data_IF_727187494323
#
_entry.id   IF_727187494323
#
_cell.length_a   1.000
_cell.length_b   1.000
_cell.length_c   1.000
_cell.angle_alpha   90.00
_cell.angle_beta   90.00
_cell.angle_gamma   90.00
#
_symmetry.space_group_name_H-M   'P 1'
#
loop_
_entity.id
_entity.type
_entity.pdbx_description
1 polymer ?
#
# COMPACT_ATOMS: atom_id res chain seq x y z
N UNK A 1 -26.48 -10.12 0.67
CA UNK A 1 -25.61 -8.75 0.28
C UNK A 1 -24.70 -8.21 0.88
N UNK A 2 -25.33 -8.48 2.51
CA UNK A 2 -24.72 -8.01 3.49
C UNK A 2 -22.76 -8.45 3.57
N UNK A 3 -22.69 -9.67 3.41
CA UNK A 3 -21.26 -10.63 3.86
C UNK A 3 -20.40 -9.68 2.79
N UNK A 4 -20.92 -9.47 1.00
CA UNK A 4 -19.88 -9.32 0.43
C UNK A 4 -19.69 -7.76 0.02
N UNK A 5 -20.45 -7.13 0.52
CA UNK A 5 -20.13 -5.62 1.26
C UNK A 5 -18.87 -6.29 2.30
N UNK A 6 -19.26 -6.63 3.28
CA UNK A 6 -17.94 -6.59 4.26
C UNK A 6 -16.72 -7.05 4.16
N UNK A 7 -16.63 -8.27 2.61
CA UNK A 7 -15.92 -8.38 2.43
C UNK A 7 -14.51 -7.87 1.96
N UNK A 8 -15.62 -6.62 0.92
CA UNK A 8 -15.18 -5.55 0.36
C UNK A 8 -14.51 -4.74 1.24
N UNK A 9 -14.97 -4.53 2.26
CA UNK A 9 -14.91 -3.17 3.20
C UNK A 9 -13.03 -3.90 4.15
N UNK A 10 -13.30 -5.41 4.42
CA UNK A 10 -12.52 -5.64 5.04
C UNK A 10 -10.84 -5.99 4.07
N UNK A 11 -11.42 -5.83 2.64
CA UNK A 11 -9.95 -5.96 1.49
C UNK A 11 -9.46 -4.17 1.55
N UNK A 12 -10.50 -3.43 1.58
CA UNK A 12 -9.83 -2.09 1.44
C UNK A 12 -9.53 -1.22 3.12
N UNK A 13 -9.66 -2.05 4.17
CA UNK A 13 -8.83 -1.70 5.16
C UNK A 13 -7.46 -2.35 5.27
N UNK A 14 -7.18 -3.18 4.49
CA UNK A 14 -5.51 -3.47 4.74
C UNK A 14 -5.03 -2.64 3.35
N UNK A 15 -5.74 -2.16 2.73
CA UNK A 15 -5.38 -1.11 1.65
C UNK A 15 -4.70 0.40 2.02
N UNK A 16 -5.75 0.76 2.61
CA UNK A 16 -5.22 1.75 3.86
C UNK A 16 -4.22 1.96 4.47
N UNK A 17 -4.25 0.66 5.24
CA UNK A 17 -3.18 -0.16 6.52
C UNK A 17 -2.15 0.03 5.29
N UNK A 18 -1.87 -0.56 4.56
CA UNK A 18 -0.69 -1.07 3.90
C UNK A 18 -0.14 0.59 3.39
N UNK A 19 -0.47 1.18 2.71
CA UNK A 19 -0.06 2.61 2.75
C UNK A 19 0.15 3.32 3.37
N UNK A 20 -0.56 3.38 5.04
CA UNK A 20 -0.28 4.00 6.55
C UNK A 20 1.09 3.78 6.66
N UNK A 21 1.43 2.35 6.70
CA UNK A 21 2.29 1.06 6.96
C UNK A 21 3.79 1.66 6.07
N UNK A 22 3.48 1.98 4.93
CA UNK A 22 4.70 1.52 4.23
C UNK A 22 4.68 3.57 3.94
N UNK A 23 4.05 4.48 4.24
CA UNK A 23 4.96 5.98 4.41
C UNK A 23 5.34 6.33 5.54
N UNK A 24 4.85 5.50 6.52
CA UNK A 24 5.11 5.54 8.18
C UNK A 24 6.62 5.70 8.98
N UNK A 25 6.76 4.67 7.92
CA UNK A 25 8.55 4.26 8.06
C UNK A 25 9.53 5.63 7.82
N UNK A 26 9.04 6.69 7.25
CA UNK A 26 9.65 7.53 6.93
C UNK A 26 10.32 8.43 8.12
N UNK A 27 11.88 8.41 7.96
CA UNK A 27 12.72 9.26 8.89
C UNK A 27 13.05 10.22 8.64
N UNK A 28 12.92 11.70 9.39
CA UNK A 28 13.30 13.25 8.61
C UNK A 28 14.47 13.74 8.54
N UNK A 29 15.29 12.97 9.42
CA UNK A 29 16.71 13.07 10.11
C UNK A 29 17.69 12.39 8.95
N UNK A 30 17.57 10.95 8.68
CA UNK A 30 18.29 10.64 7.99
C UNK A 30 17.64 10.57 6.05
N UNK A 31 16.40 10.92 5.97
CA UNK A 31 15.89 11.06 5.07
C UNK A 31 15.59 9.68 4.18
N UNK A 32 15.80 8.12 5.09
CA UNK A 32 15.41 6.83 4.73
C UNK A 32 13.99 6.81 5.10
N UNK A 33 13.09 5.64 4.73
CA UNK A 33 11.96 5.18 4.94
C UNK A 33 10.98 5.36 4.25
N UNK A 34 9.69 5.64 3.74
CA UNK A 34 8.91 6.07 3.32
C UNK A 34 7.92 5.23 2.04
N UNK A 35 7.17 5.86 1.37
CA UNK A 35 6.18 5.18 0.70
C UNK A 35 6.60 4.65 -0.86
N UNK A 36 8.37 3.64 -0.97
CA UNK A 36 8.57 3.95 -1.97
C UNK A 36 8.53 2.77 -2.47
N UNK A 37 7.33 1.63 -2.13
CA UNK A 37 6.82 0.32 -2.36
C UNK A 37 7.82 -0.87 -2.03
N UNK A 38 8.83 -0.61 -0.86
CA UNK A 38 9.28 -1.49 0.21
C UNK A 38 8.42 -2.92 0.29
N UNK A 39 6.89 -1.93 1.37
CA UNK A 39 6.57 -3.05 1.74
C UNK A 39 6.11 -4.25 1.04
N UNK A 40 6.56 -4.77 -0.20
CA UNK A 40 6.71 -6.46 -1.07
C UNK A 40 7.66 -7.17 -0.33
N UNK A 41 8.78 -6.60 -0.04
CA UNK A 41 10.01 -7.08 0.41
C UNK A 41 9.51 -8.15 1.88
N UNK A 42 10.01 -9.16 1.82
CA UNK A 42 9.80 -10.31 2.53
C UNK A 42 10.38 -9.81 4.10
N UNK A 43 11.35 -9.29 4.17
CA UNK A 43 12.16 -8.61 5.52
C UNK A 43 10.90 -7.47 6.79
N UNK A 44 10.57 -6.54 5.39
CA UNK A 44 9.71 -5.38 5.73
C UNK A 44 8.08 -6.37 5.69
N UNK A 45 7.65 -7.26 5.26
CA UNK A 45 6.75 -7.68 5.75
C UNK A 45 6.65 -8.88 6.95
N UNK A 46 7.71 -9.36 7.47
CA UNK A 46 7.68 -10.03 8.64
C UNK A 46 7.93 -8.97 10.00
N UNK A 47 7.69 -7.91 9.42
CA UNK A 47 7.86 -6.77 10.39
C UNK A 47 6.34 -7.03 11.50
N UNK A 48 6.37 -7.23 12.46
CA UNK A 48 5.01 -7.78 13.42
C UNK A 48 3.95 -6.81 13.13
N UNK A 49 4.46 -5.38 13.22
CA UNK A 49 3.66 -4.46 12.89
C UNK A 49 2.88 -4.45 11.50
N UNK A 50 3.37 -5.14 10.47
CA UNK A 50 3.00 -5.36 9.37
C UNK A 50 2.02 -6.68 9.29
N UNK A 51 1.88 -7.25 9.77
CA UNK A 51 1.25 -8.87 10.13
C UNK A 51 -0.13 -8.58 9.37
N UNK A 52 -0.33 -9.45 8.60
CA UNK A 52 -1.26 -9.51 7.68
C UNK A 52 -1.33 -8.40 6.48
N UNK A 53 -0.59 -7.93 5.98
CA UNK A 53 -0.57 -7.15 4.70
C UNK A 53 0.30 -8.03 3.17
N UNK A 54 0.94 -9.27 3.78
CA UNK A 54 1.14 -10.38 2.91
C UNK A 54 0.02 -10.36 2.01
N UNK A 55 -0.81 -10.26 2.55
CA UNK A 55 -2.44 -10.40 2.46
C UNK A 55 -3.19 -9.29 1.19
N UNK A 56 -2.66 -8.55 1.20
CA UNK A 56 -2.70 -7.20 0.89
C UNK A 56 -2.05 -7.23 -0.67
N UNK A 57 -1.01 -7.46 -0.30
CA UNK A 57 0.05 -7.53 -1.25
C UNK A 57 -0.49 -8.49 -2.26
N UNK A 58 -0.21 -9.75 -2.32
CA UNK A 58 -0.78 -11.23 -2.41
C UNK A 58 -2.37 -10.75 -3.62
N UNK A 59 -3.44 -10.09 -3.06
CA UNK A 59 -4.24 -9.69 -3.51
C UNK A 59 -4.09 -8.40 -4.82
N UNK A 60 -3.53 -7.80 -4.59
CA UNK A 60 -2.89 -6.65 -5.12
C UNK A 60 -2.38 -7.33 -6.43
N UNK A 61 -1.23 -7.89 -6.14
CA UNK A 61 -0.30 -8.42 -7.57
C UNK A 61 -1.13 -8.44 -8.75
N UNK A 62 -2.22 -9.11 -9.09
CA UNK A 62 -2.47 -9.81 -10.02
C UNK A 62 -3.42 -8.46 -10.96
N UNK A 63 -3.65 -7.18 -10.35
CA UNK A 63 -4.24 -6.10 -10.68
C UNK A 63 -2.68 -5.50 -10.88
N UNK A 64 -1.54 -5.27 -9.71
CA UNK A 64 -0.44 -4.17 -10.21
C UNK A 64 -0.01 -4.91 -11.66
N UNK A 65 -0.24 -6.23 -12.02
CA UNK A 65 0.58 -7.31 -13.55
C UNK A 65 -0.04 -6.27 -14.40
N UNK A 66 -1.30 -5.98 -14.79
CA UNK A 66 -2.16 -5.53 -15.54
C UNK A 66 -1.63 -3.97 -15.77
N UNK A 67 -0.96 -3.33 -15.00
CA UNK A 67 -0.34 -1.59 -15.03
C UNK A 67 0.85 -1.88 -15.41
N UNK A 68 2.05 -2.61 -15.96
CA UNK A 68 3.52 -2.10 -15.59
C UNK A 68 3.97 -0.85 -15.62
N UNK A 69 3.21 0.21 -16.38
CA UNK A 69 3.69 1.66 -16.41
C UNK A 69 3.85 2.16 -14.97
N UNK A 70 2.78 1.56 -13.92
CA UNK A 70 2.93 2.06 -12.42
C UNK A 70 3.83 1.48 -11.71
N UNK A 71 4.68 2.18 -11.16
CA UNK A 71 5.60 1.71 -9.94
C UNK A 71 4.85 1.39 -8.74
N UNK A 72 5.12 0.33 -7.91
CA UNK A 72 4.97 -0.32 -6.79
C UNK A 72 4.02 0.73 -5.73
N UNK A 73 5.33 1.80 -5.60
CA UNK A 73 5.42 2.98 -4.91
C UNK A 73 3.97 3.59 -5.28
N UNK A 74 3.75 4.07 -6.25
CA UNK A 74 2.46 4.57 -6.84
C UNK A 74 1.50 3.74 -6.58
N UNK A 75 1.84 2.46 -7.36
CA UNK A 75 0.17 1.54 -7.08
C UNK A 75 -0.31 1.75 -5.77
N UNK A 76 0.41 0.83 -4.74
CA UNK A 76 0.12 0.85 -3.16
C UNK A 76 -0.53 2.17 -3.13
N UNK A 77 0.20 3.04 -2.76
CA UNK A 77 -0.81 4.88 -2.53
C UNK A 77 -2.02 4.72 -3.27
N UNK A 78 -2.09 4.20 -4.38
CA UNK A 78 -3.36 4.79 -5.10
C UNK A 78 -4.25 3.55 -4.86
N UNK A 79 -3.76 2.57 -4.97
CA UNK A 79 -4.68 1.98 -3.92
C UNK A 79 -5.53 2.13 -2.46
N UNK A 80 -4.50 2.40 -1.45
CA UNK A 80 -5.03 3.34 -0.27
C UNK A 80 -5.54 4.97 -0.43
N UNK A 81 -5.47 5.39 -1.74
CA UNK A 81 -6.43 6.51 -2.14
C UNK A 81 -7.86 6.05 -2.04
N UNK A 82 -8.14 4.88 -3.18
CA UNK A 82 -9.30 4.53 -3.96
C UNK A 82 -9.86 3.74 -2.58
N UNK A 83 -9.38 3.26 -1.87
CA UNK A 83 -9.81 2.05 -0.64
C UNK A 83 -10.45 3.24 0.43
N UNK A 84 -9.98 4.77 0.58
CA UNK A 84 -10.80 5.57 1.07
C UNK A 84 -12.09 6.36 0.47
N UNK A 85 -11.82 6.13 -0.66
CA UNK A 85 -13.31 6.96 -1.55
C UNK A 85 -14.18 6.33 -1.61
N UNK A 86 -14.14 4.67 -1.84
CA UNK A 86 -14.94 3.92 -2.14
C UNK A 86 -16.05 3.67 -0.79
N UNK A 87 -14.88 3.61 0.20
CA UNK A 87 -15.25 3.69 1.60
C UNK A 87 -16.58 4.85 2.46
N UNK A 88 -16.73 6.06 1.44
CA UNK A 88 -17.28 7.04 1.66
C UNK A 88 -16.41 8.13 1.94
N UNK A 89 -15.09 8.10 2.19
CA UNK A 89 -14.46 9.11 2.40
C UNK A 89 -13.88 10.21 1.44
N UNK A 90 -13.33 11.32 1.74
CA UNK A 90 -13.06 12.52 0.63
C UNK A 90 -12.39 12.27 -0.32
N UNK A 91 -12.32 12.82 -1.46
CA UNK A 91 -11.36 12.65 -2.46
C UNK A 91 -10.58 13.31 -2.27
N UNK A 92 -9.26 12.29 -2.20
CA UNK A 92 -7.58 12.95 -1.99
C UNK A 92 -6.62 13.12 -3.10
N UNK A 93 -6.44 14.36 -3.19
CA UNK A 93 -5.55 14.14 -4.63
C UNK A 93 -3.88 13.31 -4.54
N UNK A 94 -3.85 12.64 -5.78
CA UNK A 94 -2.90 11.88 -5.80
C UNK A 94 -2.07 12.50 -6.75
N UNK A 95 -0.72 12.26 -7.00
CA UNK A 95 0.47 12.83 -7.76
C UNK A 95 1.22 11.62 -7.81
N UNK A 96 1.60 11.31 -9.40
CA UNK A 96 2.31 10.34 -9.52
C UNK A 96 4.01 10.87 -9.36
N UNK A 97 4.89 9.59 -9.88
CA UNK A 97 6.17 9.71 -9.74
C UNK A 97 6.97 9.30 -8.63
N UNK A 98 6.48 8.39 -7.94
CA UNK A 98 7.56 8.40 -6.64
C UNK A 98 8.50 6.75 -7.33
N UNK A 99 9.89 7.51 -7.26
CA UNK A 99 10.41 6.46 -7.91
C UNK A 99 10.17 5.01 -6.40
N UNK A 100 10.83 3.80 -7.36
CA UNK A 100 10.97 2.37 -6.26
C UNK A 100 11.97 2.50 -5.83
N UNK A 101 12.33 2.18 -4.44
CA UNK A 101 13.58 1.53 -3.83
C UNK A 101 13.30 0.10 -4.18
N UNK A 102 14.42 -0.39 -4.46
CA UNK A 102 14.70 -1.93 -4.51
C UNK A 102 15.51 -2.64 -3.65
N UNK A 103 15.82 -1.98 -2.56
CA UNK A 103 16.48 -2.34 -1.31
C UNK A 103 15.68 -2.60 -0.49
N UNK A 104 15.73 -3.53 0.44
CA UNK A 104 14.73 -3.22 1.97
C UNK A 104 15.35 -1.95 2.52
N UNK A 105 14.99 -1.28 3.17
CA UNK A 105 15.13 -0.44 4.14
C UNK A 105 15.54 -1.24 5.42
N UNK A 106 16.86 -1.68 5.82
CA UNK A 106 17.57 -1.63 6.59
C UNK A 106 18.34 -0.14 7.33
#
# INVERSE_FOLDING_TARGET
MICLHLFFIIKLNKCVRGRWHSAGTFDVETKTGGPFGTIRHGDELAHEANSGLDIAVGLLEPIKAQFPILTYADFYQLAGVVAVEITGGPEIPFHPGRPVCDFPLI
#
